data_IF_270410741409
#
_entry.id   IF_270410741409
#
_cell.length_a   1.000
_cell.length_b   1.000
_cell.length_c   1.000
_cell.angle_alpha   90.00
_cell.angle_beta   90.00
_cell.angle_gamma   90.00
#
_symmetry.space_group_name_H-M   'P 1'
#
loop_
_entity.id
_entity.type
_entity.pdbx_description
1 polymer ?
#
# COMPACT_ATOMS: atom_id res chain seq x y z
N UNK A 1 5.35 16.67 16.58
CA UNK A 1 6.01 16.17 14.69
C UNK A 1 7.08 17.23 14.25
N UNK A 2 7.38 16.30 13.75
CA UNK A 2 9.11 16.78 13.59
C UNK A 2 8.75 17.91 12.44
N UNK A 3 9.79 18.54 11.94
CA UNK A 3 9.78 19.66 10.65
C UNK A 3 10.21 18.11 9.24
N UNK A 4 10.88 17.04 9.79
CA UNK A 4 11.29 16.08 8.75
C UNK A 4 10.05 15.05 8.25
N UNK A 5 9.27 14.95 9.35
CA UNK A 5 7.93 13.90 8.68
C UNK A 5 7.49 15.02 8.08
N UNK A 6 6.92 15.96 8.26
CA UNK A 6 5.87 16.84 7.10
C UNK A 6 5.49 16.34 5.97
N UNK A 7 4.49 16.03 5.61
CA UNK A 7 4.44 15.95 4.14
C UNK A 7 4.13 17.74 3.56
N UNK A 8 4.13 17.90 2.46
CA UNK A 8 3.50 18.85 1.57
C UNK A 8 2.39 18.64 0.68
N UNK A 9 1.39 19.47 0.27
CA UNK A 9 0.25 20.18 -0.20
C UNK A 9 0.48 19.72 -1.36
N UNK A 10 1.37 20.25 -2.04
CA UNK A 10 1.80 20.39 -3.48
C UNK A 10 2.67 20.21 -3.99
N UNK A 11 3.91 19.78 -3.31
CA UNK A 11 5.24 19.25 -3.92
C UNK A 11 5.77 17.89 -3.29
N UNK A 12 6.66 17.58 -4.12
CA UNK A 12 7.40 16.16 -3.26
C UNK A 12 8.34 16.96 -2.21
N UNK A 13 8.25 15.30 -1.08
CA UNK A 13 9.67 15.33 -0.47
C UNK A 13 10.77 14.44 -0.90
N UNK A 14 11.84 14.32 -1.14
CA UNK A 14 12.65 12.81 -1.21
C UNK A 14 12.13 11.94 -0.25
N UNK A 15 11.91 10.68 -0.60
CA UNK A 15 11.40 9.58 0.48
C UNK A 15 12.27 9.23 1.52
N UNK A 16 11.70 9.18 2.71
CA UNK A 16 12.54 8.98 4.11
C UNK A 16 12.70 7.53 3.80
N UNK A 17 13.72 7.12 4.41
CA UNK A 17 13.91 5.52 4.33
C UNK A 17 14.95 5.42 5.93
N UNK A 18 14.60 4.12 6.43
CA UNK A 18 15.13 4.22 8.07
C UNK A 18 15.17 2.22 7.68
N UNK A 19 16.75 2.43 7.85
CA UNK A 19 16.85 0.99 8.11
C UNK A 19 16.48 0.18 9.42
N UNK A 20 15.37 -0.69 10.08
CA UNK A 20 14.93 -1.04 11.18
C UNK A 20 15.49 -2.48 12.12
N UNK A 21 15.62 -3.33 11.14
CA UNK A 21 16.46 -4.20 10.73
C UNK A 21 17.70 -4.97 10.03
N UNK A 22 18.52 -5.85 9.98
CA UNK A 22 19.51 -6.73 8.97
C UNK A 22 18.04 -7.55 8.08
N UNK A 23 17.24 -7.52 8.42
CA UNK A 23 16.48 -8.53 7.67
C UNK A 23 16.06 -8.36 5.72
N UNK A 24 16.55 -8.92 4.85
CA UNK A 24 16.43 -8.73 3.70
C UNK A 24 15.04 -8.21 2.63
N UNK A 25 14.67 -7.24 3.93
CA UNK A 25 12.82 -6.81 3.78
C UNK A 25 13.07 -5.94 2.77
N UNK A 26 11.80 -5.17 2.53
CA UNK A 26 11.73 -3.73 2.24
C UNK A 26 10.27 -3.37 2.28
N UNK A 27 10.02 -2.79 3.17
CA UNK A 27 8.55 -1.74 3.19
C UNK A 27 8.03 -1.06 2.83
N UNK A 28 7.21 -1.03 1.71
CA UNK A 28 7.00 0.32 1.23
C UNK A 28 6.04 0.69 1.66
N UNK A 29 5.56 2.27 2.05
CA UNK A 29 4.29 2.72 2.80
C UNK A 29 3.97 4.22 2.17
N UNK A 30 2.75 4.82 2.01
CA UNK A 30 2.85 5.34 1.84
C UNK A 30 1.16 6.02 0.47
N UNK A 31 0.60 7.22 1.33
CA UNK A 31 -0.86 7.27 0.41
C UNK A 31 -1.14 6.48 -1.19
N UNK A 32 -2.41 6.37 -1.22
CA UNK A 32 -3.25 5.99 -2.12
C UNK A 32 -2.51 7.15 -3.24
N UNK A 33 -1.79 6.78 -4.17
CA UNK A 33 -1.44 7.58 -5.38
C UNK A 33 -0.37 8.03 -5.53
N UNK A 34 0.68 7.88 -4.14
CA UNK A 34 1.93 8.15 -3.84
C UNK A 34 3.11 7.75 -4.65
N UNK A 35 2.38 6.51 -5.82
CA UNK A 35 3.37 5.52 -6.78
C UNK A 35 4.24 5.04 -6.07
N UNK A 36 3.95 3.76 -4.85
CA UNK A 36 4.30 2.71 -3.83
C UNK A 36 4.34 1.78 -5.78
N UNK A 37 3.72 1.12 -5.58
CA UNK A 37 3.56 0.31 -7.04
C UNK A 37 4.63 0.37 -8.06
N UNK A 38 4.34 1.73 -8.28
CA UNK A 38 5.38 1.94 -9.55
C UNK A 38 7.03 1.86 -9.33
N UNK A 39 7.36 2.39 -8.03
CA UNK A 39 8.55 2.37 -7.37
C UNK A 39 9.11 0.90 -7.30
N UNK A 40 7.86 -0.17 -7.56
CA UNK A 40 8.47 -1.47 -7.16
C UNK A 40 8.19 -2.67 -7.87
N UNK A 41 7.22 -1.75 -9.09
CA UNK A 41 7.03 -2.56 -10.24
C UNK A 41 8.60 -3.39 -10.91
N UNK A 42 9.30 -2.28 -10.87
CA UNK A 42 10.86 -3.18 -11.43
C UNK A 42 11.44 -4.29 -10.71
N UNK A 43 10.78 -4.37 -9.91
CA UNK A 43 11.40 -5.86 -9.18
C UNK A 43 10.49 -6.88 -9.12
N UNK A 44 9.02 -6.42 -9.73
CA UNK A 44 8.34 -7.93 -10.20
C UNK A 44 8.54 -9.06 -11.08
N UNK A 45 9.88 -8.69 -11.64
CA UNK A 45 10.34 -9.68 -12.66
C UNK A 45 12.11 -10.17 -12.06
N UNK A 46 12.53 -9.32 -10.85
CA UNK A 46 13.68 -9.68 -10.43
C UNK A 46 13.31 -11.28 -9.71
N UNK A 47 14.48 -11.85 -10.28
CA UNK A 47 13.92 -13.30 -9.37
C UNK A 47 14.45 -13.75 -8.04
N UNK A 48 15.34 -12.02 -7.77
CA UNK A 48 15.60 -12.07 -6.50
C UNK A 48 14.94 -11.87 -5.16
N UNK A 49 13.49 -11.04 -5.76
CA UNK A 49 12.60 -10.58 -5.02
C UNK A 49 11.00 -11.52 -4.85
N UNK A 50 10.32 -10.68 -3.64
CA UNK A 50 8.60 -11.97 -4.28
C UNK A 50 8.39 -10.25 -4.00
N UNK A 51 7.53 -9.84 -4.89
CA UNK A 51 6.64 -8.25 -4.63
C UNK A 51 5.43 -8.68 -4.23
N UNK A 52 5.28 -8.56 -2.88
CA UNK A 52 3.85 -8.29 -2.66
C UNK A 52 2.94 -6.91 -2.31
N UNK A 53 2.35 -6.60 -3.15
CA UNK A 53 1.05 -5.61 -2.83
C UNK A 53 0.26 -6.16 -2.50
N UNK A 54 -0.08 -5.64 -1.21
CA UNK A 54 -0.98 -6.30 -0.26
C UNK A 54 -2.34 -6.36 -0.40
N UNK A 55 -2.80 -4.60 -1.40
CA UNK A 55 -4.36 -4.71 -2.20
C UNK A 55 -4.55 -5.55 -3.02
N UNK A 56 -4.04 -6.26 -3.08
CA UNK A 56 -4.05 -7.32 -3.89
C UNK A 56 -4.52 -8.66 -3.36
N UNK A 57 -3.89 -9.10 -2.36
CA UNK A 57 -4.19 -10.08 -1.15
C UNK A 57 -6.08 -9.58 -1.67
N UNK A 58 -6.56 -8.86 -1.32
CA UNK A 58 -8.08 -8.45 -0.76
C UNK A 58 -8.97 -8.33 -2.23
N UNK A 59 -8.41 -9.38 -3.42
CA UNK A 59 -9.26 -9.42 -4.72
C UNK A 59 -10.19 -8.34 -5.44
N UNK A 60 -9.41 -6.95 -5.00
CA UNK A 60 -10.56 -5.76 -5.60
C UNK A 60 -10.40 -5.49 -7.60
N UNK A 61 -11.37 -5.00 -7.49
CA UNK A 61 -11.52 -5.11 -8.82
C UNK A 61 -10.85 -3.76 -9.41
N UNK A 62 -10.38 -4.32 -10.42
CA UNK A 62 -9.05 -3.48 -11.61
C UNK A 62 -8.86 -3.74 -12.80
N UNK A 63 -8.87 -2.97 -13.48
CA UNK A 63 -8.52 -3.00 -15.15
C UNK A 63 -7.32 -3.73 -15.62
N UNK A 64 -6.11 -2.98 -14.51
CA UNK A 64 -5.04 -3.83 -15.55
C UNK A 64 -4.75 -4.27 -13.90
N UNK A 65 -3.88 -5.35 -13.84
CA UNK A 65 -3.45 -6.49 -12.83
C UNK A 65 -2.17 -6.94 -13.17
N UNK A 66 -1.14 -6.06 -12.20
CA UNK A 66 0.65 -6.32 -11.99
C UNK A 66 0.34 -7.12 -10.69
N UNK A 67 0.60 -8.55 -11.11
CA UNK A 67 1.56 -9.73 -9.83
C UNK A 67 2.30 -9.92 -9.58
N UNK A 68 2.85 -10.21 -8.52
CA UNK A 68 3.75 -11.63 -8.71
C UNK A 68 3.59 -13.13 -8.53
N UNK A 69 3.78 -13.42 -9.21
CA UNK A 69 3.71 -14.83 -9.36
C UNK A 69 3.47 -15.75 -8.04
N UNK A 70 4.07 -15.49 -7.34
CA UNK A 70 3.88 -15.78 -5.37
C UNK A 70 2.85 -15.13 -5.27
N UNK A 71 1.53 -14.67 -5.15
CA UNK A 71 0.52 -13.99 -4.99
C UNK A 71 -0.31 -14.68 -4.62
N UNK A 72 -0.87 -15.85 -5.38
CA UNK A 72 -1.92 -16.71 -5.47
C UNK A 72 -1.04 -17.35 -4.67
N UNK A 73 0.34 -17.95 -4.31
CA UNK A 73 0.65 -18.91 -3.22
C UNK A 73 0.14 -18.73 -1.86
N UNK A 74 1.13 -17.31 -2.12
CA UNK A 74 0.65 -16.42 -0.56
C UNK A 74 -0.36 -16.51 -0.14
N UNK A 75 -1.41 -15.96 -1.00
CA UNK A 75 -3.05 -16.53 -0.43
C UNK A 75 -3.63 -17.47 -0.59
N UNK A 76 -3.04 -18.53 -0.80
CA UNK A 76 -3.71 -20.11 -0.24
C UNK A 76 -2.81 -20.29 0.90
N UNK A 77 -1.86 -20.00 1.85
CA UNK A 77 -0.93 -20.04 2.50
C UNK A 77 -2.14 -19.21 3.97
N UNK A 78 -1.94 -18.19 3.42
CA UNK A 78 -2.65 -17.18 4.17
C UNK A 78 -4.43 -18.13 4.88
N UNK A 79 -4.60 -18.37 3.47
CA UNK A 79 -6.26 -19.03 4.03
C UNK A 79 -5.94 -20.06 4.33
N UNK A 80 -4.96 -21.21 4.20
CA UNK A 80 -4.70 -22.32 4.59
C UNK A 80 -4.21 -22.16 6.32
N UNK A 81 -3.78 -21.40 6.71
CA UNK A 81 -3.51 -21.01 8.13
C UNK A 81 -4.50 -20.10 9.28
N UNK A 82 -4.74 -19.33 8.23
CA UNK A 82 -5.75 -18.21 9.11
C UNK A 82 -7.51 -18.47 8.60
N UNK A 83 -7.56 -19.30 8.09
CA UNK A 83 -9.53 -19.62 7.34
C UNK A 83 -9.51 -18.42 6.66
N UNK A 84 -8.82 -17.43 6.21
CA UNK A 84 -9.01 -16.03 5.74
C UNK A 84 -7.92 -15.37 4.99
N UNK A 85 -8.10 -14.03 4.71
CA UNK A 85 -7.34 -13.37 4.75
C UNK A 85 -7.06 -12.29 5.52
N UNK A 86 -6.19 -12.05 6.57
CA UNK A 86 -5.49 -10.97 7.47
C UNK A 86 -6.21 -9.66 7.22
N UNK A 87 -7.03 -8.83 7.88
CA UNK A 87 -7.34 -7.49 7.46
C UNK A 87 -6.84 -6.87 8.54
N UNK A 88 -6.87 -5.33 8.46
CA UNK A 88 -6.67 -4.27 9.32
C UNK A 88 -5.47 -4.84 10.80
N UNK A 89 -5.80 -4.37 11.62
CA UNK A 89 -4.83 -4.83 13.15
C UNK A 89 -4.39 -6.14 12.78
N UNK A 90 -5.42 -7.17 12.24
CA UNK A 90 -5.08 -8.40 12.05
C UNK A 90 -3.79 -8.89 11.43
N UNK A 91 -3.42 -7.84 10.43
CA UNK A 91 -2.32 -8.08 9.59
C UNK A 91 -0.66 -8.30 10.00
N UNK A 92 -1.01 -7.86 11.45
CA UNK A 92 0.44 -8.00 12.46
C UNK A 92 0.92 -9.54 12.26
N UNK A 93 -0.19 -10.06 12.34
CA UNK A 93 -0.43 -11.56 12.84
C UNK A 93 0.23 -12.62 11.49
N UNK A 94 -0.35 -11.97 9.99
CA UNK A 94 0.21 -12.63 9.38
C UNK A 94 1.64 -12.33 9.19
N UNK A 95 2.14 -11.15 9.20
CA UNK A 95 3.08 -10.23 8.78
C UNK A 95 4.38 -11.07 8.97
N UNK A 96 4.88 -11.75 9.41
CA UNK A 96 5.97 -12.53 9.85
C UNK A 96 5.94 -14.03 9.11
N UNK A 97 4.72 -14.24 9.00
CA UNK A 97 4.36 -15.84 8.42
C UNK A 97 4.68 -15.46 6.69
N UNK A 98 3.72 -14.45 6.17
CA UNK A 98 4.51 -13.76 4.98
C UNK A 98 6.06 -13.78 4.76
N UNK A 99 6.82 -13.32 5.62
CA UNK A 99 8.26 -12.77 5.62
C UNK A 99 8.70 -14.73 5.55
N UNK A 100 8.48 -15.52 6.86
CA UNK A 100 9.06 -16.76 6.76
C UNK A 100 8.61 -17.66 5.75
N UNK A 101 7.52 -17.37 4.63
CA UNK A 101 7.03 -17.98 3.43
C UNK A 101 8.09 -17.29 2.23
N UNK A 102 8.50 -16.07 2.30
CA UNK A 102 9.26 -15.38 1.27
C UNK A 102 10.62 -16.07 1.75
N UNK A 103 11.37 -16.19 2.94
CA UNK A 103 12.60 -16.42 3.31
C UNK A 103 12.44 -18.08 2.64
N UNK A 104 11.70 -18.35 2.67
CA UNK A 104 11.82 -20.35 2.92
C UNK A 104 12.15 -20.45 1.37
N UNK A 105 11.60 -19.68 0.18
CA UNK A 105 11.75 -19.44 -1.68
C UNK A 105 13.39 -19.03 -1.84
N UNK A 106 14.02 -18.84 -0.69
CA UNK A 106 15.38 -17.97 -0.89
C UNK A 106 15.44 -16.73 -1.40
N UNK A 107 14.05 -15.90 -1.33
CA UNK A 107 14.47 -14.91 -1.95
C UNK A 107 14.14 -13.85 -0.49
N UNK A 108 14.16 -12.54 -1.55
CA UNK A 108 14.20 -11.19 -0.46
C UNK A 108 12.47 -10.55 -1.18
N UNK A 109 12.30 -9.94 0.45
CA UNK A 109 10.63 -9.73 0.41
C UNK A 109 10.54 -7.87 0.08
N UNK A 110 10.01 -7.93 -1.16
CA UNK A 110 9.28 -6.13 -0.93
C UNK A 110 7.72 -6.31 -0.69
N UNK A 111 7.42 -5.29 0.44
CA UNK A 111 5.78 -5.51 0.69
C UNK A 111 5.81 -3.93 0.16
N UNK A 112 4.36 -3.75 -0.21
CA UNK A 112 3.58 -2.59 -0.61
C UNK A 112 2.29 -2.42 -0.03
N UNK A 113 1.63 -1.41 0.70
CA UNK A 113 0.15 -1.91 1.08
C UNK A 113 -0.15 -0.53 1.74
N UNK A 114 -1.01 -0.47 1.72
CA UNK A 114 -1.77 0.29 2.44
C UNK A 114 -2.08 -0.36 4.31
N UNK A 115 -1.91 -1.63 4.43
CA UNK A 115 -2.80 -1.95 5.50
C UNK A 115 -1.19 -2.32 6.69
N UNK A 116 0.07 -1.95 5.81
CA UNK A 116 1.36 -1.84 6.38
C UNK A 116 0.82 -0.56 7.68
N UNK A 117 0.51 0.17 7.50
CA UNK A 117 0.14 1.53 8.56
C UNK A 117 -0.65 0.43 9.78
N UNK A 118 -1.67 -0.46 9.70
CA UNK A 118 -2.14 -0.81 10.68
C UNK A 118 -1.39 -2.26 11.70
N UNK A 119 0.02 -2.03 10.99
CA UNK A 119 1.11 -3.21 11.79
C UNK A 119 1.68 -1.73 13.09
N UNK A 120 1.40 -2.07 13.99
CA UNK A 120 1.82 -1.33 15.05
C UNK A 120 2.15 -2.07 16.06
N UNK A 121 3.36 -1.52 17.03
CA UNK A 121 4.21 -0.36 16.84
C UNK A 121 4.32 -0.79 15.70
N UNK A 122 4.90 0.58 14.58
CA UNK A 122 5.62 0.52 13.54
C UNK A 122 6.80 0.03 13.69
N UNK A 123 7.63 -0.39 14.80
CA UNK A 123 8.61 -0.95 15.50
C UNK A 123 8.70 -2.20 15.14
N UNK A 124 7.76 -3.47 14.61
CA UNK A 124 7.37 -4.63 14.22
C UNK A 124 7.85 -4.89 13.08
N UNK A 125 7.76 -3.36 12.16
CA UNK A 125 8.25 -4.10 10.37
C UNK A 125 9.82 -4.41 10.35
N UNK A 126 10.28 -5.37 9.71
CA UNK A 126 12.11 -5.89 9.55
C UNK A 126 12.24 -5.35 8.34
N UNK A 127 13.49 -5.56 8.02
CA UNK A 127 14.39 -4.61 7.02
C UNK A 127 14.16 -3.12 6.93
N UNK A 128 13.93 -2.53 5.61
CA UNK A 128 14.22 -1.17 5.30
C UNK A 128 12.90 -0.72 5.22
N UNK A 129 12.11 0.29 5.82
CA UNK A 129 11.04 1.15 5.58
C UNK A 129 11.36 2.28 4.65
N UNK A 130 10.63 2.46 3.73
CA UNK A 130 10.71 3.21 2.64
C UNK A 130 9.30 4.07 2.79
N UNK A 131 9.29 5.45 3.46
CA UNK A 131 8.17 6.29 3.07
C UNK A 131 8.10 6.87 2.04
N UNK A 132 6.78 6.89 1.06
CA UNK A 132 6.54 7.61 -0.11
C UNK A 132 6.27 8.91 0.76
N UNK A 133 7.01 10.14 0.01
CA UNK A 133 6.58 11.67 0.46
C UNK A 133 6.01 12.63 -0.69
N UNK A 134 5.28 11.97 -1.47
CA UNK A 134 4.68 12.88 -2.67
C UNK A 134 3.69 13.81 -1.85
N UNK A 135 3.26 15.08 -2.98
CA UNK A 135 2.57 16.14 -2.47
C UNK A 135 1.34 15.38 -2.50
N UNK A 136 0.08 15.74 -1.27
CA UNK A 136 -1.13 15.25 -1.10
C UNK A 136 -2.10 15.05 -1.94
N UNK A 137 -2.13 16.67 -2.64
CA UNK A 137 -2.94 17.25 -4.20
C UNK A 137 -2.59 15.81 -5.29
N UNK A 138 -1.51 15.81 -4.90
CA UNK A 138 -0.93 15.16 -6.40
C UNK A 138 -1.29 13.50 -6.20
N UNK A 139 -1.19 13.20 -4.86
CA UNK A 139 -1.49 11.49 -4.39
C UNK A 139 -3.34 11.33 -4.77
N UNK A 140 -3.95 12.48 -4.11
CA UNK A 140 -5.40 12.76 -4.58
C UNK A 140 -5.92 13.10 -6.13
N UNK A 141 -5.42 13.91 -7.06
CA UNK A 141 -5.75 13.93 -7.97
C UNK A 141 -5.00 12.44 -9.15
N UNK A 142 -4.20 11.82 -8.52
CA UNK A 142 -3.59 10.41 -8.91
C UNK A 142 -4.26 9.83 -9.15
N UNK A 143 -5.14 9.36 -7.40
CA UNK A 143 -5.67 8.46 -7.32
C UNK A 143 -7.45 8.41 -8.03
N UNK A 144 -7.72 9.63 -7.91
CA UNK A 144 -8.98 9.77 -8.74
C UNK A 144 -8.53 9.30 -10.08
N UNK A 145 -7.72 9.95 -10.84
CA UNK A 145 -7.86 9.59 -12.31
C UNK A 145 -7.35 8.08 -12.60
N UNK A 146 -6.86 7.76 -11.54
CA UNK A 146 -6.57 5.49 -11.79
C UNK A 146 -8.01 5.10 -11.37
N UNK A 147 -8.95 5.42 -10.54
CA UNK A 147 -9.62 4.66 -10.41
C UNK A 147 -11.27 5.24 -10.84
N UNK A 148 -11.16 6.21 -11.22
CA UNK A 148 -12.44 6.33 -12.04
C UNK A 148 -12.43 5.58 -13.56
N UNK A 149 -11.55 5.49 -13.98
CA UNK A 149 -12.42 4.61 -15.32
C UNK A 149 -12.33 3.01 -14.94
N UNK A 150 -12.18 2.43 -13.93
CA UNK A 150 -12.63 1.04 -13.83
C UNK A 150 -14.16 0.88 -13.95
N UNK A 151 -13.45 -0.58 -15.33
CA UNK A 151 -14.96 -0.87 -15.73
C UNK A 151 -16.20 -1.26 -14.64
N UNK A 152 -15.96 -2.30 -13.72
CA UNK A 152 -16.92 -2.92 -13.08
C UNK A 152 -17.72 -1.80 -12.30
N UNK A 153 -17.15 -0.89 -11.40
CA UNK A 153 -18.07 0.19 -10.63
C UNK A 153 -18.33 1.15 -11.96
N UNK A 154 -17.75 1.88 -12.97
CA UNK A 154 -18.47 2.63 -14.19
C UNK A 154 -19.71 1.96 -14.28
N UNK A 155 -19.74 0.63 -15.13
CA UNK A 155 -21.18 -0.23 -15.26
C UNK A 155 -22.07 -0.22 -14.44
N UNK A 156 -21.88 -0.68 -13.02
CA UNK A 156 -22.80 0.04 -11.71
C UNK A 156 -23.58 1.04 -11.39
N UNK A 157 -22.61 2.06 -11.93
CA UNK A 157 -23.31 3.47 -11.69
C UNK A 157 -24.32 3.66 -12.81
N UNK A 158 -23.41 3.52 -13.64
CA UNK A 158 -24.17 3.58 -15.02
C UNK A 158 -25.57 2.51 -15.42
N UNK A 159 -25.56 1.51 -15.34
CA UNK A 159 -26.74 0.60 -14.57
C UNK A 159 -27.83 0.96 -13.83
N UNK A 160 -27.15 1.92 -12.75
CA UNK A 160 -27.88 2.45 -11.69
C UNK A 160 -29.11 3.86 -11.95
N UNK A 161 -28.29 4.48 -12.98
CA UNK A 161 -28.42 6.24 -13.07
C UNK A 161 -28.42 6.52 -14.15
N UNK A 162 -28.21 5.67 -15.54
CA UNK A 162 -28.02 5.42 -17.05
C UNK A 162 -26.82 6.43 -17.32
N UNK A 163 -26.25 6.49 -18.22
CA UNK A 163 -25.22 6.44 -19.04
C UNK A 163 -24.11 8.23 -18.51
N UNK A 164 -25.14 9.30 -18.53
CA UNK A 164 -24.83 10.35 -18.07
C UNK A 164 -24.25 10.86 -16.90
N UNK A 165 -25.89 10.63 -16.02
CA UNK A 165 -25.50 10.72 -14.61
C UNK A 165 -25.14 9.54 -14.13
N UNK A 166 -24.92 8.31 -14.28
CA UNK A 166 -23.46 7.44 -13.56
C UNK A 166 -22.40 7.82 -14.01
N UNK A 167 -22.14 8.27 -14.44
CA UNK A 167 -20.89 9.12 -14.93
C UNK A 167 -20.54 10.51 -13.85
N UNK A 168 -21.42 10.99 -13.59
CA UNK A 168 -21.54 12.13 -12.45
C UNK A 168 -21.25 11.61 -11.26
N UNK A 169 -21.99 10.28 -11.02
CA UNK A 169 -22.32 9.88 -9.71
C UNK A 169 -20.85 9.18 -9.16
N UNK A 170 -20.55 8.36 -10.37
CA UNK A 170 -18.91 7.91 -10.46
C UNK A 170 -18.05 9.00 -9.89
N UNK A 171 -17.90 10.08 -10.31
CA UNK A 171 -16.75 10.73 -10.12
C UNK A 171 -17.45 11.52 -9.00
N UNK A 172 -18.37 11.76 -8.12
CA UNK A 172 -18.64 12.39 -6.92
C UNK A 172 -18.61 11.10 -6.01
N UNK A 173 -18.74 10.20 -6.00
CA UNK A 173 -18.61 9.04 -5.11
C UNK A 173 -17.01 8.79 -4.77
N UNK A 174 -16.39 8.76 -5.83
CA UNK A 174 -14.49 8.48 -6.21
C UNK A 174 -13.89 10.19 -4.97
N UNK A 175 -14.27 10.95 -5.56
CA UNK A 175 -14.07 12.36 -4.60
C UNK A 175 -13.98 12.05 -3.18
N UNK A 176 -15.69 11.78 -2.91
CA UNK A 176 -16.05 11.71 -2.11
C UNK A 176 -14.80 10.67 -1.24
N UNK A 177 -14.82 9.61 -1.53
CA UNK A 177 -13.87 8.13 -0.85
C UNK A 177 -12.17 8.52 -0.89
N UNK A 178 -11.92 9.59 -1.91
CA UNK A 178 -10.56 9.77 -1.79
C UNK A 178 -10.27 11.17 -1.01
N UNK A 179 -11.17 11.75 -0.60
CA UNK A 179 -10.87 12.49 0.50
C UNK A 179 -10.19 12.43 1.56
N UNK A 180 -10.26 11.00 1.90
CA UNK A 180 -9.85 10.28 2.91
C UNK A 180 -8.11 10.14 3.25
N UNK A 181 -7.77 10.35 1.83
CA UNK A 181 -6.20 10.95 1.99
C UNK A 181 -5.62 12.31 2.76
N UNK A 182 -6.91 12.78 2.78
CA UNK A 182 -6.24 14.20 3.66
C UNK A 182 -6.67 13.58 5.61
N UNK A 183 -6.73 12.71 5.13
CA UNK A 183 -6.89 12.03 7.19
C UNK A 183 -5.56 11.25 6.92
N UNK A 184 -5.11 10.54 5.95
CA UNK A 184 -4.24 9.29 6.17
C UNK A 184 -2.83 10.32 6.24
N UNK A 185 -2.77 11.13 5.29
CA UNK A 185 -1.22 12.01 5.49
C UNK A 185 -0.60 12.35 6.96
N UNK A 186 -1.65 12.52 7.73
CA UNK A 186 -1.34 12.40 9.20
C UNK A 186 -0.83 11.41 10.02
N UNK A 187 -1.38 10.64 9.67
CA UNK A 187 -0.82 8.79 10.00
C UNK A 187 0.56 8.57 9.47
N UNK A 188 0.81 8.80 8.07
CA UNK A 188 2.06 8.52 7.71
C UNK A 188 3.05 9.73 8.45
N UNK A 189 3.01 11.20 8.54
CA UNK A 189 3.51 12.24 9.85
C UNK A 189 3.93 11.16 10.37
N UNK A 190 3.10 10.84 11.39
CA UNK A 190 2.78 10.28 13.09
C UNK A 190 4.08 9.16 12.67
N UNK A 191 3.98 8.30 12.02
CA UNK A 191 4.85 7.11 11.00
C UNK A 191 6.18 7.18 10.92
N UNK A 192 7.20 8.65 10.36
CA UNK A 192 7.75 9.34 10.30
C UNK A 192 8.11 9.46 11.72
N UNK A 193 7.35 10.56 12.11
CA UNK A 193 8.15 10.52 13.67
C UNK A 193 8.55 9.35 14.60
N UNK A 194 7.48 8.31 14.36
CA UNK A 194 7.91 7.08 15.18
C UNK A 194 9.20 6.74 14.94
N UNK A 195 9.71 6.24 13.52
CA UNK A 195 10.70 5.72 12.67
C UNK A 195 11.73 6.95 13.46
N UNK A 196 11.82 7.98 13.38
CA UNK A 196 12.77 8.94 13.61
C UNK A 196 13.56 8.53 15.16
N UNK A 197 12.32 8.40 15.96
CA UNK A 197 12.73 8.30 17.53
C UNK A 197 12.69 6.71 17.56
N UNK A 198 12.94 5.94 16.77
CA UNK A 198 13.48 4.24 16.95
C UNK A 198 15.17 4.43 16.71
N UNK A 199 15.41 4.01 17.94
CA UNK A 199 17.19 3.63 17.66
C UNK A 199 17.27 2.21 17.99
N UNK A 200 18.23 1.92 16.53
CA UNK A 200 18.47 0.81 16.32
C UNK A 200 19.56 0.18 17.85
N UNK A 201 19.46 -0.74 18.53
CA UNK A 201 20.12 -1.19 19.49
C UNK A 201 21.25 -1.90 18.67
#
# INVERSE_FOLDING_TARGET
MSKESKLYLFRDRKDYIKKMTNDDVINVIGTKGSGKTTSTLKYINDDNYIVINCDRLYEMPTDKVVEDKYLTEIKDFLKNKYGKICEGEEFVNCYNDILDFIKSKKKKALIEGNVIYDIKPITLLKGTVIVKRTGIIKCFVRAVKRDYPIKYFMNQEIEKHGKILGRFYRLKNIIKRRKNIFKIYHEIENIIDALETYKND
#
